data_IF_525014694495
#
_entry.id   IF_525014694495
#
_cell.length_a   1.000
_cell.length_b   1.000
_cell.length_c   1.000
_cell.angle_alpha   90.00
_cell.angle_beta   90.00
_cell.angle_gamma   90.00
#
_symmetry.space_group_name_H-M   'P 1'
#
loop_
_entity.id
_entity.type
_entity.pdbx_description
1 polymer ?
#
# COMPACT_ATOMS: atom_id res chain seq x y z
N UNK A 1 -8.08 -11.70 4.87
CA UNK A 1 -8.13 -10.05 5.44
C UNK A 1 -8.56 -10.39 5.90
N UNK A 2 -10.10 -10.75 6.52
CA UNK A 2 -11.15 -10.65 7.14
C UNK A 2 -10.41 -10.55 8.61
N UNK A 3 -9.43 -11.13 9.19
CA UNK A 3 -8.75 -11.12 10.49
C UNK A 3 -8.16 -10.05 10.88
N UNK A 4 -7.85 -8.80 9.75
CA UNK A 4 -7.46 -7.60 9.92
C UNK A 4 -7.98 -6.98 9.81
N UNK A 5 -9.34 -7.06 9.06
CA UNK A 5 -10.37 -5.95 9.51
C UNK A 5 -11.09 -6.10 10.75
N UNK A 6 -11.49 -7.51 11.32
CA UNK A 6 -11.80 -7.39 12.27
C UNK A 6 -11.12 -7.00 13.52
N UNK A 7 -9.96 -7.41 13.79
CA UNK A 7 -8.85 -6.84 14.42
C UNK A 7 -8.77 -5.22 14.82
N UNK A 8 -8.47 -4.43 13.25
CA UNK A 8 -8.79 -3.11 13.66
C UNK A 8 -9.64 -2.22 14.16
N UNK A 9 -11.11 -3.02 13.33
CA UNK A 9 -12.15 -2.42 14.22
C UNK A 9 -12.53 -2.26 14.95
N UNK A 10 -11.65 -3.21 15.85
CA UNK A 10 -12.04 -2.58 17.48
C UNK A 10 -11.49 -2.22 18.28
N UNK A 11 -10.37 -1.06 17.73
CA UNK A 11 -9.38 -0.10 18.16
C UNK A 11 -10.37 1.01 17.49
N UNK A 12 -10.76 0.91 16.49
CA UNK A 12 -11.03 2.17 15.39
C UNK A 12 -12.08 2.23 14.58
N UNK A 13 -12.53 2.60 14.54
CA UNK A 13 -14.25 2.92 13.86
C UNK A 13 -14.03 3.14 12.65
N UNK A 14 -14.20 2.14 11.45
CA UNK A 14 -13.89 2.46 10.06
C UNK A 14 -15.48 2.58 8.90
N UNK A 15 -14.60 3.44 8.23
CA UNK A 15 -15.87 4.42 7.83
C UNK A 15 -16.06 3.96 6.43
N UNK A 16 -16.88 4.41 5.26
CA UNK A 16 -16.61 3.69 4.17
C UNK A 16 -15.91 4.55 3.65
N UNK A 17 -14.91 4.15 2.85
CA UNK A 17 -13.57 5.07 2.06
C UNK A 17 -12.56 5.24 2.68
N UNK A 18 -12.40 4.14 3.95
CA UNK A 18 -11.59 4.02 4.88
C UNK A 18 -10.34 2.83 3.93
N UNK A 19 -9.05 3.32 3.84
CA UNK A 19 -7.70 2.28 3.46
C UNK A 19 -7.22 1.80 4.20
N UNK A 20 -7.00 0.44 4.44
CA UNK A 20 -6.20 -0.17 4.81
C UNK A 20 -4.68 -0.64 4.46
N UNK A 21 -3.85 -0.52 4.89
CA UNK A 21 -2.56 -1.00 3.91
C UNK A 21 -2.17 -2.38 5.00
N UNK A 22 -2.17 -3.41 4.21
CA UNK A 22 -2.18 -4.35 5.02
C UNK A 22 -0.36 -5.26 5.13
N UNK A 23 0.60 -4.33 4.71
CA UNK A 23 2.05 -4.54 4.93
C UNK A 23 2.56 -4.94 3.25
N UNK A 24 3.84 -4.57 3.69
CA UNK A 24 4.82 -4.91 2.33
C UNK A 24 5.87 -6.02 2.54
N UNK A 25 5.71 -6.94 1.34
CA UNK A 25 6.84 -7.81 1.42
C UNK A 25 8.16 -7.26 1.30
N UNK A 26 8.99 -8.76 1.38
CA UNK A 26 10.50 -8.48 1.21
C UNK A 26 10.58 -7.74 0.21
N UNK A 27 12.26 -7.21 -0.24
CA UNK A 27 12.86 -6.48 -1.00
C UNK A 27 12.46 -4.54 -0.99
N UNK A 28 12.05 -4.32 -0.13
CA UNK A 28 12.13 -3.16 0.55
C UNK A 28 13.40 -2.11 0.45
N UNK A 29 13.73 -1.13 -0.18
CA UNK A 29 15.12 -0.18 -0.25
C UNK A 29 14.85 0.88 -0.36
N UNK A 30 15.86 1.71 -0.28
CA UNK A 30 15.91 3.23 -0.30
C UNK A 30 15.32 3.44 -1.67
N UNK A 31 15.04 4.86 -1.83
CA UNK A 31 14.42 5.46 -2.80
C UNK A 31 15.04 6.86 -3.01
N UNK A 32 15.60 7.22 -4.17
CA UNK A 32 16.56 8.45 -4.51
C UNK A 32 15.71 9.49 -5.42
N UNK A 33 16.20 11.12 -5.59
CA UNK A 33 15.74 11.74 -6.38
C UNK A 33 16.08 11.10 -7.75
N UNK A 34 15.27 11.44 -8.40
CA UNK A 34 15.66 11.41 -9.76
C UNK A 34 15.14 9.81 -10.18
N UNK A 35 14.74 8.79 -9.29
CA UNK A 35 14.05 7.14 -9.49
C UNK A 35 12.70 7.52 -9.91
N UNK A 36 12.49 6.23 -10.76
CA UNK A 36 10.96 6.35 -11.22
C UNK A 36 10.22 4.69 -10.72
N UNK A 37 9.44 5.49 -9.94
CA UNK A 37 8.55 4.06 -9.41
C UNK A 37 7.32 3.65 -10.31
N UNK A 38 7.53 2.49 -10.32
CA UNK A 38 6.16 1.62 -10.49
C UNK A 38 5.69 0.51 -9.81
N UNK A 39 4.69 0.61 -10.07
CA UNK A 39 3.52 -0.08 -8.82
C UNK A 39 2.63 -1.08 -9.48
N UNK A 40 2.36 -2.42 -9.38
CA UNK A 40 1.61 -3.19 -10.08
C UNK A 40 0.58 -3.98 -9.37
N UNK A 41 -0.66 -3.97 -9.53
CA UNK A 41 -1.73 -5.19 -8.75
C UNK A 41 -1.49 -6.22 -9.64
N UNK A 42 -1.01 -6.96 -9.13
CA UNK A 42 -0.85 -8.58 -10.39
C UNK A 42 0.05 -8.17 -11.37
N UNK A 43 -0.19 -8.15 -12.59
CA UNK A 43 -0.13 -8.11 -13.92
C UNK A 43 -0.67 -6.65 -14.69
N UNK A 44 -1.60 -6.23 -13.78
CA UNK A 44 -1.51 -4.94 -13.91
C UNK A 44 -0.79 -3.72 -13.52
N UNK A 45 -0.22 -2.52 -14.18
CA UNK A 45 0.56 -1.29 -13.69
C UNK A 45 -0.88 -0.43 -13.24
N UNK A 46 -0.46 -0.35 -12.27
CA UNK A 46 -1.52 0.62 -11.54
C UNK A 46 -0.98 1.93 -11.24
N UNK A 47 0.14 1.91 -11.20
CA UNK A 47 1.18 4.02 -10.81
C UNK A 47 2.57 3.83 -11.86
N UNK A 48 2.89 5.00 -12.03
CA UNK A 48 4.25 5.15 -12.47
C UNK A 48 4.75 6.57 -11.56
N UNK A 49 5.23 6.84 -10.68
CA UNK A 49 5.85 8.31 -10.46
C UNK A 49 6.91 8.81 -10.38
N UNK A 50 7.90 9.68 -10.67
CA UNK A 50 8.67 9.54 -10.86
C UNK A 50 8.73 10.66 -9.80
N UNK A 51 10.23 10.55 -8.84
CA UNK A 51 10.50 10.91 -7.60
C UNK A 51 11.26 12.26 -8.16
N UNK A 52 11.11 13.45 -7.49
CA UNK A 52 11.48 14.88 -7.77
C UNK A 52 12.25 15.49 -6.50
#
# INVERSE_FOLDING_TARGET
IDYLISFVSRYFMLQQGDVIFTGTPKGVGPVKIGDTLTAYLEDRKMLQIAVK
#
